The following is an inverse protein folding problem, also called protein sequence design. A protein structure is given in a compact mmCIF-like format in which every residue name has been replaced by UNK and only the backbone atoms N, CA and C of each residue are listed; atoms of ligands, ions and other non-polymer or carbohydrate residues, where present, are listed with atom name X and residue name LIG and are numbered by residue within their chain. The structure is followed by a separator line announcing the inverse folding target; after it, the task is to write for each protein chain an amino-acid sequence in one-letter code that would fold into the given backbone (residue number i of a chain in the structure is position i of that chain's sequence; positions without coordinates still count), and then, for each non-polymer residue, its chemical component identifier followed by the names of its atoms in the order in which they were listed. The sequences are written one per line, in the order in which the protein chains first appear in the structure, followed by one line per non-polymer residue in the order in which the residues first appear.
data_IF_249355380937
#
_entry.id   IF_249355380937
#
_cell.length_a   1.000
_cell.length_b   1.000
_cell.length_c   1.000
_cell.angle_alpha   90.00
_cell.angle_beta   90.00
_cell.angle_gamma   90.00
#
_symmetry.space_group_name_H-M   'P 1'
#
loop_
_entity.id
_entity.type
_entity.pdbx_description
1 polymer ?
#
# COMPACT_ATOMS: atom_id res chain seq x y z
N UNK A 1 8.02 -22.64 -7.06
CA UNK A 1 7.12 -23.40 -6.17
C UNK A 1 7.30 -21.87 -4.98
N UNK A 2 8.27 -21.11 -4.67
CA UNK A 2 8.28 -20.52 -3.68
C UNK A 2 7.14 -19.33 -4.34
N UNK A 3 7.23 -18.49 -5.58
CA UNK A 3 5.79 -17.81 -5.69
C UNK A 3 4.11 -18.85 -5.66
N UNK A 4 3.92 -19.54 -5.56
CA UNK A 4 2.79 -20.42 -5.04
C UNK A 4 2.42 -19.99 -3.79
N UNK A 5 3.85 -20.02 -2.80
CA UNK A 5 3.45 -19.84 -1.99
C UNK A 5 2.76 -18.51 -0.78
N UNK A 6 3.86 -17.84 -1.52
CA UNK A 6 2.89 -16.45 -1.56
C UNK A 6 1.48 -16.06 -1.94
N UNK A 7 1.31 -16.77 -3.04
CA UNK A 7 0.00 -16.52 -3.27
C UNK A 7 -1.17 -17.06 -1.87
N UNK A 8 -0.90 -17.95 -1.54
CA UNK A 8 -1.59 -18.98 -0.93
C UNK A 8 -1.65 -18.04 0.81
N UNK A 9 -0.78 -17.15 1.13
CA UNK A 9 -0.67 -16.17 1.91
C UNK A 9 -2.04 -15.06 1.64
N UNK A 10 -1.57 -14.30 0.12
CA UNK A 10 -2.53 -13.51 -0.03
C UNK A 10 -3.84 -14.62 -0.36
N UNK A 11 -4.25 -15.51 -0.52
CA UNK A 11 -5.83 -16.16 -0.46
C UNK A 11 -6.61 -15.92 0.82
N UNK A 12 -5.68 -16.64 2.38
CA UNK A 12 -6.08 -16.38 3.51
C UNK A 12 -6.54 -15.32 4.25
N UNK A 13 -6.16 -14.16 3.75
CA UNK A 13 -6.30 -12.74 4.43
C UNK A 13 -7.51 -12.08 3.45
N UNK A 14 -7.84 -12.60 2.46
CA UNK A 14 -8.81 -11.86 1.31
C UNK A 14 -10.23 -12.78 1.27
N UNK A 15 -10.19 -13.86 2.02
CA UNK A 15 -10.85 -14.98 1.87
C UNK A 15 -12.56 -15.10 2.12
N UNK A 16 -12.60 -14.01 2.78
CA UNK A 16 -13.99 -13.68 3.99
C UNK A 16 -14.90 -13.23 3.20
N UNK A 17 -14.91 -12.47 2.16
CA UNK A 17 -16.20 -11.54 1.40
C UNK A 17 -16.32 -11.65 0.12
N UNK A 18 -15.84 -12.29 -0.72
CA UNK A 18 -15.18 -12.61 -2.23
C UNK A 18 -15.95 -13.77 -2.48
N UNK A 19 -16.26 -14.59 -1.82
CA UNK A 19 -16.26 -16.28 -2.51
C UNK A 19 -15.28 -16.58 -3.38
N UNK A 20 -15.43 -18.16 -3.81
CA UNK A 20 -14.55 -18.44 -4.81
C UNK A 20 -14.38 -17.89 -6.00
N UNK A 21 -15.52 -17.52 -6.44
CA UNK A 21 -15.47 -16.49 -8.05
C UNK A 21 -14.83 -15.40 -8.08
N UNK A 22 -15.33 -14.93 -7.19
CA UNK A 22 -14.35 -13.60 -6.74
C UNK A 22 -12.90 -13.56 -6.96
N UNK A 23 -12.61 -14.13 -6.20
CA UNK A 23 -11.08 -14.83 -5.79
C UNK A 23 -10.51 -14.69 -7.57
N UNK A 24 -10.92 -15.80 -8.10
CA UNK A 24 -10.55 -16.38 -9.50
C UNK A 24 -10.71 -14.95 -10.62
N UNK A 25 -11.53 -14.02 -10.59
CA UNK A 25 -12.16 -13.59 -11.19
C UNK A 25 -11.14 -11.69 -11.04
N UNK A 26 -10.52 -11.99 -9.71
CA UNK A 26 -9.51 -11.25 -9.25
C UNK A 26 -8.09 -11.41 -9.83
N UNK A 27 -8.00 -12.70 -9.60
CA UNK A 27 -6.54 -13.72 -10.24
C UNK A 27 -6.69 -13.42 -11.58
N UNK A 28 -7.70 -13.71 -12.39
CA UNK A 28 -7.28 -13.44 -13.80
C UNK A 28 -6.79 -12.10 -14.26
N UNK A 29 -7.61 -11.10 -13.64
CA UNK A 29 -7.16 -9.57 -13.41
C UNK A 29 -5.67 -9.16 -13.23
N UNK A 30 -5.34 -9.53 -12.09
CA UNK A 30 -4.08 -9.30 -11.42
C UNK A 30 -3.16 -9.92 -12.91
N UNK A 31 -3.56 -11.34 -12.99
CA UNK A 31 -2.24 -11.90 -14.29
C UNK A 31 -2.31 -10.99 -15.57
N UNK A 32 -3.58 -10.33 -15.99
CA UNK A 32 -2.84 -9.37 -16.79
C UNK A 32 -2.61 -8.14 -16.94
N UNK A 33 -2.58 -7.74 -15.47
CA UNK A 33 -1.43 -6.66 -14.66
C UNK A 33 -0.63 -6.64 -14.91
N UNK A 34 -0.24 -7.75 -14.41
CA UNK A 34 1.23 -8.35 -14.49
C UNK A 34 1.96 -8.77 -15.54
N UNK A 35 1.16 -9.30 -17.21
CA UNK A 35 1.49 -9.58 -18.10
C UNK A 35 1.43 -8.49 -19.22
N UNK A 36 0.94 -7.14 -19.30
CA UNK A 36 0.76 -5.83 -19.99
C UNK A 36 0.95 -4.86 -18.90
N UNK A 37 1.77 -4.87 -18.03
CA UNK A 37 2.34 -3.86 -17.04
C UNK A 37 1.56 -2.91 -16.92
N UNK A 38 -0.07 -2.72 -17.17
CA UNK A 38 -0.92 -1.77 -17.13
C UNK A 38 -2.53 -2.12 -16.61
N UNK A 39 -2.56 -1.30 -16.00
CA UNK A 39 -3.71 -1.10 -15.24
C UNK A 39 -4.91 -1.21 -16.31
N UNK A 40 -5.83 -2.26 -16.37
CA UNK A 40 -6.90 -2.07 -17.27
C UNK A 40 -7.87 -0.62 -16.70
N UNK A 41 -8.47 -0.50 -18.15
CA UNK A 41 -9.65 0.46 -17.79
C UNK A 41 -11.09 0.23 -17.10
N UNK A 42 -11.29 0.60 -15.79
CA UNK A 42 -12.45 -0.15 -14.73
C UNK A 42 -13.57 0.57 -15.13
N UNK A 43 -13.19 1.77 -15.87
CA UNK A 43 -14.87 2.21 -16.02
C UNK A 43 -15.63 1.78 -17.41
N UNK A 44 -14.88 0.79 -18.42
CA UNK A 44 -15.50 0.20 -19.71
C UNK A 44 -15.52 -1.29 -19.21
N UNK A 45 -16.49 -1.79 -18.55
CA UNK A 45 -16.93 -3.09 -18.72
C UNK A 45 -16.12 -4.19 -18.01
N UNK A 46 -15.12 -3.85 -17.20
CA UNK A 46 -14.78 -5.20 -16.34
C UNK A 46 -15.64 -5.46 -14.89
N UNK A 47 -15.79 -6.53 -15.42
CA UNK A 47 -16.77 -7.66 -14.34
C UNK A 47 -15.61 -7.10 -13.26
N UNK A 48 -16.43 -6.57 -12.00
CA UNK A 48 -16.14 -5.97 -11.05
C UNK A 48 -17.12 -6.66 -9.61
N UNK A 49 -15.95 -7.40 -8.74
CA UNK A 49 -16.00 -8.07 -7.93
C UNK A 49 -17.10 -6.98 -6.75
N UNK A 50 -18.37 -7.28 -6.69
CA UNK A 50 -18.89 -6.60 -5.16
C UNK A 50 -18.73 -7.63 -4.03
N UNK A 51 -17.69 -6.34 -3.34
CA UNK A 51 -17.48 -6.56 -2.10
C UNK A 51 -18.22 -6.25 -1.17
N UNK A 52 -19.00 -6.96 -1.02
CA UNK A 52 -20.60 -6.74 0.32
C UNK A 52 -20.47 -6.04 1.32
N UNK A 53 -20.10 -4.60 1.65
CA UNK A 53 -20.32 -3.99 2.77
C UNK A 53 -21.59 -4.49 3.38
N UNK A 54 -21.78 -5.27 4.65
CA UNK A 54 -23.06 -5.60 5.12
C UNK A 54 -23.79 -3.87 5.79
N UNK A 55 -24.06 -2.91 4.91
CA UNK A 55 -25.09 -1.94 5.19
C UNK A 55 -25.94 -1.08 4.40
N UNK A 56 -25.87 -1.69 2.72
CA UNK A 56 -26.70 -1.03 1.81
C UNK A 56 -27.61 -1.93 0.96
N UNK A 57 -28.60 -1.31 0.46
CA UNK A 57 -29.48 -2.25 -0.16
C UNK A 57 -29.15 -3.38 -1.16
N UNK A 58 -29.77 -4.86 -1.10
CA UNK A 58 -29.20 -5.42 -2.24
C UNK A 58 -28.62 -5.33 -3.71
N UNK A 59 -29.73 -4.27 -4.01
CA UNK A 59 -29.42 -4.05 -5.62
C UNK A 59 -29.02 -3.06 -6.47
N UNK A 60 -28.61 -2.20 -4.90
CA UNK A 60 -27.54 -0.93 -5.79
C UNK A 60 -25.78 -1.56 -6.04
N UNK A 61 -25.55 -2.45 -6.48
CA UNK A 61 -24.29 -3.36 -6.18
C UNK A 61 -23.61 -2.58 -7.60
N UNK A 62 -23.49 -1.27 -8.22
CA UNK A 62 -22.85 -0.48 -8.70
C UNK A 62 -21.28 -1.16 -9.15
N UNK A 63 -20.31 -1.09 -10.11
CA UNK A 63 -19.45 -1.73 -10.96
C UNK A 63 -18.12 -0.59 -9.96
N UNK A 64 -18.12 -1.14 -8.72
CA UNK A 64 -16.90 -0.38 -7.61
C UNK A 64 -16.00 -0.80 -7.41
N UNK A 65 -15.33 -0.04 -8.49
CA UNK A 65 -13.64 -0.17 -9.23
C UNK A 65 -12.99 0.25 -7.79
N UNK A 66 -13.53 0.76 -6.87
CA UNK A 66 -13.07 1.71 -5.32
C UNK A 66 -11.84 0.23 -4.41
N UNK A 67 -12.97 -0.80 -4.92
CA UNK A 67 -13.12 -1.63 -3.61
C UNK A 67 -12.07 -2.76 -5.14
N UNK A 68 -11.69 -3.24 -5.84
CA UNK A 68 -10.60 -3.86 -7.05
C UNK A 68 -9.92 -3.26 -6.32
N UNK A 69 -10.01 -1.76 -6.72
CA UNK A 69 -8.68 -0.54 -6.47
C UNK A 69 -7.69 -0.97 -4.87
N UNK A 70 -8.82 -1.46 -4.17
CA UNK A 70 -8.22 -1.09 -2.69
C UNK A 70 -7.74 -2.88 -2.40
N UNK A 71 -8.39 -3.89 -3.13
CA UNK A 71 -7.97 -5.09 -2.60
C UNK A 71 -6.16 -5.28 -3.39
N UNK A 72 -6.02 -4.18 -4.73
CA UNK A 72 -4.83 -4.35 -5.72
C UNK A 72 -3.90 -3.49 -4.46
N UNK A 73 -4.46 -2.30 -3.79
CA UNK A 73 -3.35 -1.55 -3.11
C UNK A 73 -2.79 -2.39 -1.98
N UNK A 74 -3.58 -3.57 -1.60
CA UNK A 74 -3.50 -4.04 -0.45
C UNK A 74 -2.05 -5.24 -1.15
N UNK A 75 -2.23 -5.78 -2.00
CA UNK A 75 -1.79 -6.67 -2.52
C UNK A 75 -0.53 -6.39 -2.91
N UNK A 76 -0.27 -4.77 -3.61
CA UNK A 76 0.94 -4.00 -3.88
C UNK A 76 1.63 -3.65 -2.62
N UNK A 77 1.32 -3.31 -1.53
CA UNK A 77 1.87 -3.06 -0.33
C UNK A 77 2.52 -4.29 0.29
N UNK A 78 1.68 -5.22 0.85
CA UNK A 78 2.20 -6.54 1.00
C UNK A 78 3.50 -7.05 0.76
N UNK A 79 3.01 -6.39 -1.24
CA UNK A 79 4.47 -7.37 -1.68
C UNK A 79 5.45 -6.12 -1.64
N UNK A 80 5.40 -4.87 -1.61
CA UNK A 80 7.01 -4.22 -1.10
C UNK A 80 6.96 -4.50 0.24
N UNK A 81 6.25 -5.10 1.23
CA UNK A 81 6.76 -5.14 2.67
C UNK A 81 7.49 -6.73 2.89
N UNK A 82 7.45 -7.17 1.57
CA UNK A 82 8.52 -8.62 0.87
C UNK A 82 9.83 -8.57 0.66
N UNK A 83 9.88 -7.30 -0.16
CA UNK A 83 10.63 -7.25 -1.47
C UNK A 83 11.68 -5.97 -0.18
N UNK A 84 11.06 -4.88 0.14
CA UNK A 84 11.52 -3.96 0.38
C UNK A 84 12.10 -3.81 2.24
N UNK A 85 13.81 -3.46 2.11
CA UNK A 85 13.97 -3.70 3.74
C UNK A 85 14.00 -2.22 3.64
N UNK A 86 13.15 -1.85 4.98
CA UNK A 86 13.31 -0.81 5.52
C UNK A 86 14.09 -1.25 6.97
N UNK A 87 14.53 0.35 7.18
CA UNK A 87 15.40 0.41 8.44
C UNK A 87 15.34 0.28 10.08
N UNK A 88 16.01 -0.14 10.55
CA UNK A 88 15.61 -1.05 11.93
C UNK A 88 15.08 0.60 12.68
N UNK A 89 15.63 1.61 12.56
CA UNK A 89 15.13 3.47 13.35
C UNK A 89 14.02 3.42 12.75
N UNK A 90 13.37 3.17 11.51
CA UNK A 90 12.08 3.07 11.25
C UNK A 90 10.45 2.54 12.29
N UNK A 91 9.77 3.72 13.15
CA UNK A 91 8.91 3.31 13.67
C UNK A 91 7.47 3.38 12.70
N UNK A 92 7.15 4.17 12.22
CA UNK A 92 6.44 5.02 11.80
C UNK A 92 5.76 3.70 11.04
N UNK A 93 4.26 3.08 10.63
CA UNK A 93 3.76 2.69 9.26
C UNK A 93 4.51 1.03 9.39
N UNK A 94 5.23 0.51 10.93
CA UNK A 94 5.99 -0.98 10.49
C UNK A 94 4.72 -1.95 11.67
N UNK A 95 4.62 -3.38 11.01
CA UNK A 95 4.00 -3.83 12.13
C UNK A 95 4.85 -4.63 13.11
N UNK A 96 3.92 -3.83 14.21
CA UNK A 96 4.67 -5.03 15.22
C UNK A 96 5.81 -3.39 16.20
N UNK A 97 5.77 -2.44 15.50
CA UNK A 97 6.33 -1.30 16.32
C UNK A 97 5.27 0.06 17.14
N UNK A 98 5.69 0.12 18.09
CA UNK A 98 5.11 1.13 18.81
C UNK A 98 5.82 2.73 18.68
N UNK A 99 4.61 3.63 18.54
CA UNK A 99 5.21 4.91 18.42
C UNK A 99 5.67 4.97 19.76
N UNK A 100 5.43 3.98 21.07
CA UNK A 100 5.67 4.23 22.67
C UNK A 100 6.91 3.44 22.71
N UNK A 101 7.79 3.28 21.91
CA UNK A 101 9.04 1.98 21.47
C UNK A 101 10.27 3.41 21.63
N UNK A 102 9.84 4.48 20.61
CA UNK A 102 11.25 5.38 20.73
C UNK A 102 10.76 6.22 21.49
N UNK A 103 9.40 6.75 22.06
CA UNK A 103 9.65 7.79 23.35
C UNK A 103 10.13 7.01 24.41
N UNK A 104 9.90 5.97 24.75
CA UNK A 104 10.35 5.44 25.75
C UNK A 104 12.19 5.09 25.95
N UNK A 105 12.34 4.59 24.50
CA UNK A 105 13.98 4.51 24.33
C UNK A 105 14.42 6.12 24.42
N UNK A 106 14.08 7.27 24.43
CA UNK A 106 14.66 8.77 24.49
C UNK A 106 14.77 8.52 25.92
N UNK A 107 13.24 8.62 26.66
CA UNK A 107 13.04 8.75 27.79
C UNK A 107 14.26 7.99 28.77
N UNK A 108 14.35 6.45 28.40
CA UNK A 108 15.57 6.05 28.91
C UNK A 108 16.69 6.53 28.80
N UNK A 109 17.14 6.81 27.70
CA UNK A 109 18.42 7.74 27.31
C UNK A 109 18.36 9.18 28.12
N UNK A 110 17.39 9.68 28.66
CA UNK A 110 17.49 11.58 28.97
C UNK A 110 17.85 10.67 30.88
N UNK A 111 17.31 9.79 31.44
CA UNK A 111 17.33 9.24 32.74
C UNK A 111 18.88 8.94 33.26
N UNK A 112 19.08 8.15 32.04
CA UNK A 112 20.83 7.44 31.85
C UNK A 112 21.78 9.15 31.90
N UNK A 113 21.56 9.95 31.25
CA UNK A 113 22.42 11.07 31.33
C UNK A 113 22.09 11.96 32.25
N UNK A 114 21.39 12.56 33.05
CA UNK A 114 20.88 12.89 34.24
C UNK A 114 21.62 11.90 35.20
N UNK A 115 21.62 11.08 35.43
CA UNK A 115 22.47 10.25 36.09
C UNK A 115 24.18 10.34 36.29
N UNK A 116 24.28 10.41 35.45
CA UNK A 116 25.80 11.07 34.66
C UNK A 116 26.25 12.26 34.65
N UNK A 117 25.22 12.93 35.25
CA UNK A 117 25.54 14.48 35.12
C UNK A 117 26.11 15.22 33.71
N UNK A 118 25.45 14.41 32.37
CA UNK A 118 25.71 15.09 30.84
C UNK A 118 24.72 15.73 30.46
N UNK A 119 24.65 16.38 29.26
CA UNK A 119 24.02 17.29 28.98
C UNK A 119 23.85 16.37 27.57
N UNK A 120 22.76 16.83 27.23
CA UNK A 120 21.88 15.80 26.15
C UNK A 120 20.75 16.75 25.08
N UNK A 121 21.04 16.82 23.89
CA UNK A 121 20.33 17.62 22.97
C UNK A 121 19.68 16.91 22.08
N UNK A 122 18.62 17.04 21.63
CA UNK A 122 17.55 16.49 20.97
C UNK A 122 17.44 17.60 19.61
N UNK A 123 17.28 17.12 18.60
CA UNK A 123 16.98 18.11 17.44
C UNK A 123 15.75 17.11 16.73
N UNK A 124 14.47 18.11 16.86
CA UNK A 124 13.11 17.33 16.62
C UNK A 124 13.00 17.54 14.95
N UNK A 125 13.20 16.95 14.18
CA UNK A 125 12.61 17.38 12.76
C UNK A 125 10.95 16.95 12.20
N UNK A 126 10.54 17.95 11.58
CA UNK A 126 8.97 17.50 11.65
C UNK A 126 8.97 17.99 9.59
N UNK A 127 8.35 17.17 8.92
CA UNK A 127 8.12 17.75 7.58
C UNK A 127 6.72 18.34 7.48
N UNK A 128 6.84 19.59 6.70
CA UNK A 128 5.03 20.19 6.31
C UNK A 128 4.76 19.70 5.11
N UNK A 129 3.46 18.77 5.62
CA UNK A 129 2.88 18.48 4.39
C UNK A 129 3.40 17.26 3.47
N UNK A 130 4.16 16.32 3.95
CA UNK A 130 5.17 15.76 3.81
C UNK A 130 4.54 14.68 2.36
N UNK A 131 2.79 14.16 2.80
CA UNK A 131 2.75 13.39 1.24
C UNK A 131 1.94 13.95 0.05
N UNK A 132 2.05 15.80 0.44
CA UNK A 132 1.69 16.44 -0.40
C UNK A 132 2.53 16.68 -1.77
N UNK A 133 3.75 16.91 -1.09
CA UNK A 133 4.69 17.21 -1.61
C UNK A 133 5.93 16.65 -2.01
N UNK A 134 5.44 15.75 -2.16
CA UNK A 134 6.88 13.87 -2.37
C UNK A 134 6.18 14.30 -4.19
N UNK A 135 7.36 14.59 -4.88
CA UNK A 135 7.42 14.31 -6.63
C UNK A 135 6.69 13.01 -6.68
N UNK A 136 6.39 12.19 -7.95
CA UNK A 136 6.09 11.17 -7.82
C UNK A 136 7.15 10.50 -8.66
N UNK A 137 7.45 10.82 -9.63
CA UNK A 137 9.24 10.42 -10.10
C UNK A 137 10.21 9.96 -9.07
N UNK A 138 10.33 10.84 -8.09
CA UNK A 138 10.82 10.61 -6.88
C UNK A 138 10.23 9.43 -5.89
N UNK A 139 9.21 9.09 -6.29
CA UNK A 139 8.75 7.69 -5.71
C UNK A 139 8.90 6.34 -6.43
N UNK A 140 8.93 6.68 -8.18
CA UNK A 140 9.37 5.94 -8.67
C UNK A 140 11.37 5.21 -8.51
N UNK A 141 11.66 6.37 -8.21
CA UNK A 141 13.41 6.34 -8.33
C UNK A 141 13.75 6.02 -6.81
N UNK A 142 12.53 6.33 -5.51
CA UNK A 142 13.17 5.21 -4.63
C UNK A 142 13.18 3.96 -4.36
N UNK A 143 11.51 3.21 -5.45
CA UNK A 143 11.85 2.61 -5.59
C UNK A 143 12.98 1.49 -6.30
N UNK A 144 12.76 1.79 -7.10
CA UNK A 144 14.27 1.35 -7.94
C UNK A 144 15.89 1.62 -7.11
N UNK A 145 16.13 2.24 -6.48
CA UNK A 145 17.22 2.28 -4.98
C UNK A 145 17.31 1.42 -4.17
N UNK A 146 15.36 0.68 -3.97
CA UNK A 146 15.39 -0.30 -3.05
C UNK A 146 15.20 -1.86 -4.02
N UNK A 147 15.98 -1.71 -5.35
CA UNK A 147 15.85 -2.96 -5.56
C UNK A 147 14.61 -3.40 -6.29
N UNK A 148 13.86 -2.77 -6.67
CA UNK A 148 12.27 -3.31 -6.52
C UNK A 148 12.49 -2.91 -8.06
N UNK A 149 11.95 -4.75 -8.93
CA UNK A 149 11.51 -4.73 -10.16
C UNK A 149 11.10 -3.91 -11.15
N UNK A 150 11.55 -3.56 -12.48
CA UNK A 150 11.38 -2.34 -13.18
C UNK A 150 9.61 -2.63 -13.70
N UNK A 151 9.71 -3.75 -13.76
CA UNK A 151 8.16 -4.37 -14.15
C UNK A 151 7.32 -3.85 -12.88
N UNK A 152 7.77 -3.78 -12.06
CA UNK A 152 6.77 -3.87 -10.58
C UNK A 152 6.31 -1.93 -10.69
N UNK A 153 7.94 -1.32 -10.82
CA UNK A 153 7.76 0.06 -10.68
C UNK A 153 6.53 0.46 -11.92
N UNK A 154 7.00 0.04 -12.93
CA UNK A 154 5.85 0.60 -14.52
C UNK A 154 4.19 0.78 -13.53
N UNK A 155 3.96 -0.83 -13.09
CA UNK A 155 2.85 -1.12 -12.98
C UNK A 155 2.26 -0.42 -11.46
N UNK A 156 3.39 0.46 -10.64
CA UNK A 156 2.79 0.74 -9.38
C UNK A 156 2.55 2.44 -10.24
N UNK A 157 3.56 3.05 -10.97
CA UNK A 157 3.51 3.99 -11.81
C UNK A 157 2.36 4.16 -12.62
N UNK A 158 1.77 3.41 -13.58
CA UNK A 158 0.26 3.74 -14.08
C UNK A 158 -0.84 3.12 -13.14
N UNK A 159 -0.86 2.41 -11.77
CA UNK A 159 -1.90 2.52 -11.05
C UNK A 159 -1.73 3.76 -10.40
N UNK A 160 -1.32 4.36 -10.26
CA UNK A 160 -1.25 5.33 -9.38
C UNK A 160 -1.75 6.95 -10.34
N UNK A 161 -0.93 6.76 -11.21
CA UNK A 161 -0.80 7.75 -12.20
C UNK A 161 -2.25 8.39 -12.94
N UNK A 162 -2.75 6.90 -13.96
CA UNK A 162 -3.91 7.00 -14.03
C UNK A 162 -5.20 6.98 -13.28
N UNK A 163 -4.95 6.68 -12.02
CA UNK A 163 -6.31 6.85 -11.05
C UNK A 163 -6.51 8.24 -10.94
N UNK A 164 -5.63 9.18 -10.69
CA UNK A 164 -5.87 10.55 -9.94
C UNK A 164 -6.04 11.52 -11.26
N UNK A 165 -6.00 11.12 -12.87
CA UNK A 165 -6.52 11.88 -14.22
C UNK A 165 -8.11 11.77 -13.94
N UNK A 166 -8.34 10.38 -13.40
CA UNK A 166 -9.78 9.85 -12.94
C UNK A 166 -10.66 10.68 -11.96
N UNK A 167 -10.14 10.83 -10.64
CA UNK A 167 -10.68 11.45 -10.01
C UNK A 167 -10.75 12.57 -10.06
N UNK A 168 -9.84 13.51 -10.48
CA UNK A 168 -9.83 14.93 -11.05
C UNK A 168 -11.11 15.70 -11.83
N UNK A 169 -11.23 14.23 -12.82
CA UNK A 169 -12.70 14.71 -13.70
C UNK A 169 -13.88 14.46 -12.78
N UNK A 170 -13.76 13.89 -11.92
CA UNK A 170 -14.79 13.15 -11.05
C UNK A 170 -15.66 14.33 -10.06
N UNK A 171 -14.69 15.45 -9.93
CA UNK A 171 -14.46 16.68 -9.17
C UNK A 171 -15.54 18.11 -9.84
N UNK A 172 -15.15 17.76 -11.72
CA UNK A 172 -15.87 19.06 -12.16
C UNK A 172 -16.82 18.51 -12.62
N UNK A 173 -17.88 17.73 -12.18
CA UNK A 173 -19.87 17.38 -11.93
C UNK A 173 -20.03 17.69 -11.00
#
# INVERSE_FOLDING_TARGET
MEKQQDLMIYQWNFGTSCGEEGINILWEMFKAIFATEKMPNLRRGSVLVAIFKQKDDVQNCGNDWRVTLKVWKGVVKNWLRTEVVIGEGQYGFMLGKSTMDPVFAIRQMMKKYREDCKDIRFIFIDLEKAYDHVPREDICECLRIKVVLETYVRIIKDTYWKCEEQFKRDKEF
#
